data_IF_614430237793
#
_entry.id   IF_614430237793
#
_cell.length_a   1.000
_cell.length_b   1.000
_cell.length_c   1.000
_cell.angle_alpha   90.00
_cell.angle_beta   90.00
_cell.angle_gamma   90.00
#
_symmetry.space_group_name_H-M   'P 1'
#
loop_
_entity.id
_entity.type
_entity.pdbx_description
1 polymer ?
#
# COMPACT_ATOMS: atom_id res chain seq x y z
N UNK A 1 5.48 34.00 11.48
CA UNK A 1 5.30 32.75 10.03
C UNK A 1 5.06 31.17 11.17
N UNK A 2 4.11 31.16 11.48
CA UNK A 2 3.40 30.57 12.37
C UNK A 2 3.26 28.65 11.83
N UNK A 3 3.69 28.11 12.76
CA UNK A 3 3.62 26.35 12.21
C UNK A 3 2.37 25.89 11.86
N UNK A 4 1.79 26.71 11.13
CA UNK A 4 0.20 26.55 11.23
C UNK A 4 -0.14 26.64 10.11
N UNK A 5 0.74 27.12 9.12
CA UNK A 5 0.03 27.13 7.65
C UNK A 5 0.01 25.92 6.93
N UNK A 6 0.71 24.84 7.57
CA UNK A 6 0.96 23.33 6.90
C UNK A 6 0.06 22.18 7.10
N UNK A 7 -0.56 22.09 8.34
CA UNK A 7 -1.57 21.46 8.51
C UNK A 7 -2.69 21.04 7.54
N UNK A 8 -2.51 20.03 6.72
CA UNK A 8 -3.95 20.05 5.81
C UNK A 8 -5.37 19.59 6.48
N UNK A 9 -6.30 20.27 6.38
CA UNK A 9 -7.74 20.44 7.11
C UNK A 9 -8.32 19.66 6.19
N UNK A 10 -9.68 19.45 6.38
CA UNK A 10 -10.70 19.17 5.51
C UNK A 10 -12.14 18.92 6.26
N UNK A 11 -12.90 20.45 6.07
CA UNK A 11 -14.05 20.11 7.02
C UNK A 11 -13.57 20.61 8.17
N UNK A 12 -12.61 20.68 8.91
CA UNK A 12 -12.69 21.42 10.08
C UNK A 12 -11.81 20.25 10.97
N UNK A 13 -11.44 19.62 10.68
CA UNK A 13 -10.77 17.75 10.83
C UNK A 13 -8.94 17.79 10.01
N UNK A 14 -7.99 17.06 10.93
CA UNK A 14 -7.36 17.30 10.49
C UNK A 14 -6.56 15.60 9.89
N UNK A 15 -6.91 14.87 10.45
CA UNK A 15 -7.53 13.83 9.59
C UNK A 15 -7.97 13.18 8.51
N UNK A 16 -8.21 12.93 7.86
CA UNK A 16 -8.72 12.48 6.42
C UNK A 16 -8.24 11.86 5.51
N UNK A 17 -9.08 11.40 4.66
CA UNK A 17 -9.04 10.69 3.45
C UNK A 17 -9.86 11.38 1.99
N UNK A 18 -9.01 11.66 1.45
CA UNK A 18 -9.41 12.16 0.07
C UNK A 18 -9.25 11.67 -1.30
N UNK A 19 -9.43 10.12 -1.00
CA UNK A 19 -9.41 9.00 -2.43
C UNK A 19 -11.03 9.26 -2.89
N UNK A 20 -10.88 9.12 -4.41
CA UNK A 20 -11.88 9.02 -4.93
C UNK A 20 -12.18 8.52 -5.61
N UNK A 21 -13.44 7.31 -5.68
CA UNK A 21 -14.36 6.04 -5.41
C UNK A 21 -13.93 5.38 -7.26
N UNK A 22 -13.96 6.28 -7.83
CA UNK A 22 -13.64 5.94 -10.00
C UNK A 22 -12.28 5.67 -9.99
N UNK A 23 -11.44 6.00 -9.15
CA UNK A 23 -9.66 6.09 -9.14
C UNK A 23 -9.75 4.52 -8.51
N UNK A 24 -10.44 4.27 -7.18
CA UNK A 24 -10.28 3.24 -6.06
C UNK A 24 -10.91 1.71 -7.64
N UNK A 25 -11.63 2.03 -8.10
CA UNK A 25 -12.58 0.85 -8.70
C UNK A 25 -11.55 0.54 -10.16
N UNK A 26 -11.21 2.14 -10.31
CA UNK A 26 -10.02 1.71 -11.92
C UNK A 26 -9.42 0.80 -11.58
N UNK A 27 -8.28 1.38 -10.38
CA UNK A 27 -7.03 0.23 -9.58
C UNK A 27 -7.37 -1.07 -9.12
N UNK A 28 -8.44 -1.08 -8.75
CA UNK A 28 -9.21 -2.77 -8.42
C UNK A 28 -9.52 -3.11 -9.80
N UNK A 29 -9.75 -3.09 -10.61
CA UNK A 29 -9.92 -3.79 -12.21
C UNK A 29 -8.65 -3.94 -12.70
N UNK A 30 -7.72 -2.99 -12.78
CA UNK A 30 -6.21 -2.94 -13.43
C UNK A 30 -5.63 -4.15 -12.40
N UNK A 31 -5.90 -4.05 -11.24
CA UNK A 31 -4.67 -5.05 -10.62
C UNK A 31 -5.69 -6.82 -10.40
N UNK A 32 -6.72 -6.71 -10.93
CA UNK A 32 -7.40 -7.62 -10.73
C UNK A 32 -7.42 -8.76 -12.30
N UNK A 33 -7.01 -7.35 -13.60
CA UNK A 33 -6.99 -8.39 -15.08
C UNK A 33 -5.59 -8.35 -14.52
N UNK A 34 -4.14 -7.99 -14.22
CA UNK A 34 -3.07 -8.01 -14.26
C UNK A 34 -3.19 -9.29 -13.00
N UNK A 35 -3.65 -9.79 -12.11
CA UNK A 35 -3.75 -10.92 -11.73
C UNK A 35 -3.91 -11.85 -12.00
N UNK A 36 -5.36 -11.94 -12.85
CA UNK A 36 -5.94 -13.05 -13.46
C UNK A 36 -5.16 -13.55 -14.81
N UNK A 37 -4.49 -12.25 -15.43
CA UNK A 37 -3.32 -12.73 -16.85
C UNK A 37 -1.96 -13.35 -16.42
N UNK A 38 -1.80 -12.97 -15.23
CA UNK A 38 -0.56 -13.47 -14.91
C UNK A 38 -0.18 -14.43 -14.04
N UNK A 39 -1.86 -15.42 -13.87
CA UNK A 39 -2.18 -16.51 -12.85
C UNK A 39 -1.77 -16.29 -11.22
N UNK A 40 -1.69 -15.15 -11.05
CA UNK A 40 -1.60 -14.49 -9.35
C UNK A 40 -0.08 -14.36 -9.84
N UNK A 41 1.03 -14.21 -10.36
CA UNK A 41 2.64 -14.12 -9.67
C UNK A 41 2.97 -12.64 -9.75
N UNK A 42 1.81 -11.57 -10.31
CA UNK A 42 2.20 -10.35 -10.45
C UNK A 42 1.48 -9.64 -8.96
N UNK A 43 0.52 -10.55 -8.34
CA UNK A 43 0.09 -10.10 -7.49
C UNK A 43 0.48 -9.05 -6.32
N UNK A 44 1.81 -9.02 -6.04
CA UNK A 44 2.58 -8.17 -5.32
C UNK A 44 2.52 -6.45 -6.03
N UNK A 45 2.38 -6.24 -7.36
CA UNK A 45 2.49 -5.36 -7.84
C UNK A 45 0.85 -4.59 -7.75
N UNK A 46 0.53 -5.45 -8.62
CA UNK A 46 -1.31 -4.70 -7.76
C UNK A 46 -1.32 -4.34 -6.46
N UNK A 47 -0.84 -5.76 -5.20
CA UNK A 47 -1.14 -4.43 -3.94
C UNK A 47 -0.18 -3.48 -3.42
N UNK A 48 0.83 -3.17 -4.02
CA UNK A 48 1.64 -1.90 -4.19
C UNK A 48 1.13 -0.88 -4.51
N UNK A 49 0.10 -1.17 -5.68
CA UNK A 49 -0.36 0.00 -6.68
C UNK A 49 -1.56 0.98 -5.58
N UNK A 50 -2.44 -0.08 -5.39
CA UNK A 50 -3.78 -0.09 -4.31
C UNK A 50 -3.59 0.57 -2.85
N UNK A 51 -2.46 -0.40 -2.21
CA UNK A 51 -2.16 0.33 -1.21
C UNK A 51 -1.25 1.55 -1.24
N UNK A 52 -0.25 1.79 -2.52
CA UNK A 52 0.39 2.50 -2.75
C UNK A 52 -0.82 4.07 -2.84
N UNK A 53 -1.67 3.62 -3.68
CA UNK A 53 -3.31 4.62 -3.90
C UNK A 53 -3.39 5.46 -2.61
N UNK A 54 -3.96 3.82 -1.66
CA UNK A 54 -4.49 4.50 -0.40
C UNK A 54 -3.68 5.16 0.03
N UNK A 55 -2.61 4.65 0.69
CA UNK A 55 -1.38 5.58 1.79
C UNK A 55 -1.60 7.16 1.41
N UNK A 56 -1.38 7.39 -0.27
CA UNK A 56 -1.25 8.99 -0.35
C UNK A 56 -2.14 9.81 -0.35
N UNK A 57 -3.41 9.18 -0.68
CA UNK A 57 -4.64 9.57 -0.51
C UNK A 57 -5.16 9.99 1.56
N UNK A 58 -3.95 9.88 2.06
CA UNK A 58 -4.40 9.46 3.34
C UNK A 58 -3.60 10.90 4.15
N UNK A 59 -4.30 11.71 4.74
CA UNK A 59 -3.88 12.51 5.85
C UNK A 59 -3.72 12.21 7.18
N UNK A 60 -3.00 12.40 8.01
CA UNK A 60 -3.28 11.65 9.55
C UNK A 60 -2.49 13.08 10.06
N UNK A 61 -3.48 13.77 11.12
CA UNK A 61 -2.65 14.83 11.87
C UNK A 61 -1.84 15.96 11.04
N UNK A 62 -3.02 16.31 9.88
CA UNK A 62 -2.83 17.21 9.05
C UNK A 62 -1.37 16.96 8.29
N UNK A 63 -0.57 15.83 8.04
CA UNK A 63 0.43 15.52 7.12
C UNK A 63 0.41 14.29 6.41
N UNK A 64 0.05 14.46 5.13
CA UNK A 64 -0.20 13.57 3.96
C UNK A 64 1.15 12.00 3.95
N UNK A 65 0.67 10.83 4.02
CA UNK A 65 1.48 10.08 4.15
C UNK A 65 1.92 9.67 2.30
N UNK A 66 3.04 9.16 2.51
CA UNK A 66 3.54 8.48 1.26
C UNK A 66 3.72 7.58 1.50
N UNK A 67 3.66 6.33 0.17
CA UNK A 67 3.72 4.97 0.16
C UNK A 67 5.21 4.86 -1.14
N UNK A 68 6.65 4.79 -0.26
CA UNK A 68 7.56 4.59 -1.18
C UNK A 68 8.04 3.02 -1.78
N UNK A 69 7.24 2.01 -1.32
CA UNK A 69 7.49 0.71 -1.95
C UNK A 69 7.38 0.48 -3.01
N UNK A 70 8.17 -0.31 -3.61
CA UNK A 70 8.35 -0.70 -4.96
C UNK A 70 7.90 -2.71 -4.91
N UNK A 71 7.44 -2.02 -6.30
CA UNK A 71 6.87 -3.59 -6.60
C UNK A 71 8.45 -4.86 -6.71
N UNK A 72 8.79 -4.39 -7.35
CA UNK A 72 10.11 -5.40 -7.24
C UNK A 72 11.01 -5.51 -6.38
N UNK A 73 11.08 -4.72 -4.86
CA UNK A 73 11.50 -5.07 -3.57
C UNK A 73 10.36 -5.82 -2.83
N UNK A 74 9.59 -5.93 -3.45
CA UNK A 74 8.37 -6.73 -2.64
C UNK A 74 8.12 -8.36 -3.17
N UNK A 75 8.50 -8.22 -4.49
CA UNK A 75 8.49 -9.89 -5.51
C UNK A 75 9.77 -10.49 -4.97
N UNK A 76 10.39 -10.12 -4.68
CA UNK A 76 11.83 -11.14 -4.36
C UNK A 76 11.69 -12.15 -2.86
N UNK A 77 10.67 -11.36 -2.01
CA UNK A 77 10.14 -11.49 -1.01
C UNK A 77 8.91 -12.51 -1.25
N UNK A 78 8.05 -12.29 -2.26
CA UNK A 78 7.11 -12.83 -2.65
C UNK A 78 7.17 -14.32 -2.97
N UNK A 79 8.10 -14.53 -3.36
CA UNK A 79 8.79 -15.73 -3.94
C UNK A 79 8.82 -16.56 -3.54
N UNK A 80 9.75 -16.37 -2.36
CA UNK A 80 10.03 -17.03 -1.28
C UNK A 80 8.80 -17.50 -0.15
N UNK A 81 8.43 -16.29 -0.06
CA UNK A 81 7.13 -16.25 1.03
C UNK A 81 5.69 -17.40 0.20
N UNK A 82 5.92 -17.20 -1.30
CA UNK A 82 5.13 -18.26 -2.05
C UNK A 82 5.44 -19.76 -2.01
N UNK A 83 6.86 -20.30 -2.27
CA UNK A 83 7.63 -21.30 -1.86
C UNK A 83 7.50 -22.24 -0.38
N UNK A 84 7.67 -21.17 0.78
CA UNK A 84 6.89 -22.08 1.75
C UNK A 84 5.97 -21.80 2.05
N UNK A 85 4.86 -21.36 1.84
CA UNK A 85 3.83 -21.65 1.80
C UNK A 85 2.87 -23.16 1.01
N UNK A 86 3.91 -22.94 0.02
CA UNK A 86 3.23 -24.70 -0.53
C UNK A 86 4.06 -25.43 -0.41
N UNK A 87 5.53 -25.44 0.05
CA UNK A 87 5.74 -26.60 1.38
C UNK A 87 5.18 -27.12 2.37
N UNK A 88 4.57 -25.91 3.02
CA UNK A 88 3.81 -26.55 4.32
C UNK A 88 2.18 -26.38 3.91
N UNK A 89 1.39 -26.56 2.62
CA UNK A 89 0.59 -26.64 2.28
C UNK A 89 -0.43 -26.02 2.71
N UNK A 90 0.18 -23.97 3.04
CA UNK A 90 -0.75 -23.23 3.07
C UNK A 90 -0.80 -22.68 4.66
N UNK A 91 0.40 -23.31 5.72
CA UNK A 91 0.09 -23.11 6.75
C UNK A 91 0.78 -21.90 6.94
N UNK A 92 2.36 -21.52 6.19
CA UNK A 92 3.28 -20.16 6.26
C UNK A 92 1.98 -19.25 6.08
N UNK A 93 1.27 -18.96 5.42
CA UNK A 93 0.40 -17.64 4.89
C UNK A 93 -0.04 -16.67 6.23
N UNK A 94 -0.27 -17.63 6.99
CA UNK A 94 -0.37 -16.79 8.19
C UNK A 94 0.94 -15.81 8.61
N UNK A 95 2.04 -16.61 8.18
CA UNK A 95 3.44 -15.00 8.64
C UNK A 95 3.23 -14.38 7.42
N UNK A 96 3.02 -14.94 6.11
CA UNK A 96 3.04 -13.82 5.12
C UNK A 96 2.44 -13.02 5.20
N UNK A 97 1.16 -13.16 5.51
CA UNK A 97 0.17 -12.06 6.32
C UNK A 97 0.98 -10.90 6.86
N UNK A 98 1.82 -11.41 8.12
CA UNK A 98 2.25 -10.28 9.17
C UNK A 98 3.49 -9.70 8.29
N UNK A 99 4.28 -10.25 7.81
CA UNK A 99 5.36 -9.89 7.36
C UNK A 99 5.65 -9.23 6.29
N UNK A 100 4.11 -9.07 5.45
CA UNK A 100 3.46 -7.90 4.27
C UNK A 100 2.96 -6.79 5.12
N UNK A 101 2.16 -6.80 6.13
CA UNK A 101 1.81 -5.63 6.94
C UNK A 101 3.20 -5.13 7.18
N UNK A 102 4.12 -5.80 8.07
CA UNK A 102 5.51 -5.07 8.51
C UNK A 102 6.15 -4.34 7.04
N UNK A 103 6.05 -4.75 6.18
CA UNK A 103 6.88 -4.28 4.62
C UNK A 103 5.81 -3.27 4.58
N UNK A 104 4.67 -3.19 4.47
CA UNK A 104 4.16 -2.37 4.20
C UNK A 104 4.20 -0.83 4.76
N UNK A 105 4.34 -1.31 6.09
CA UNK A 105 4.39 -0.11 7.34
C UNK A 105 6.10 0.39 7.06
N UNK A 106 7.09 -0.54 6.49
CA UNK A 106 8.59 0.32 6.86
C UNK A 106 8.46 1.08 5.28
N UNK A 107 7.73 0.96 4.66
CA UNK A 107 7.68 1.28 2.89
C UNK A 107 6.74 2.73 3.00
N UNK A 108 6.37 3.18 4.23
CA UNK A 108 5.49 4.26 4.53
C UNK A 108 6.30 5.27 5.55
N UNK A 109 6.44 6.37 4.97
CA UNK A 109 6.34 7.73 5.87
C UNK A 109 5.88 8.72 5.55
N UNK A 110 5.94 9.86 6.32
CA UNK A 110 5.20 10.87 6.55
C UNK A 110 5.77 11.58 5.45
N UNK A 111 5.17 12.77 4.22
CA UNK A 111 5.74 13.88 3.45
C UNK A 111 6.88 14.66 4.56
N UNK A 112 8.34 14.65 3.74
CA UNK A 112 8.71 15.87 4.46
C UNK A 112 8.08 16.87 4.15
N UNK A 113 8.04 17.75 5.19
CA UNK A 113 7.99 18.86 4.80
C UNK A 113 9.22 19.55 5.34
N UNK A 114 9.13 20.57 4.02
CA UNK A 114 10.72 21.44 4.03
C UNK A 114 10.11 23.09 4.05
#
# INVERSE_FOLDING_TARGET
MDREDFYETKNGRTSFFDGGLLQYIGWIILGFIVTVITFGICYPWALTMVYGWKINHTVIEGRRMQFSGSAFGLFGNWIKWLLLTIITLGIYYFWVFIKLEDWKAKNTTFVPNL
#
